data_IF_152984237378
#
_entry.id   IF_152984237378
#
_cell.length_a   1.000
_cell.length_b   1.000
_cell.length_c   1.000
_cell.angle_alpha   90.00
_cell.angle_beta   90.00
_cell.angle_gamma   90.00
#
_symmetry.space_group_name_H-M   'P 1'
#
loop_
_entity.id
_entity.type
_entity.pdbx_description
1 polymer ?
#
# COMPACT_ATOMS: atom_id res chain seq x y z
N UNK A 1 -1.34 18.09 6.05
CA UNK A 1 -2.09 17.50 5.14
C UNK A 1 -1.67 16.35 4.79
N UNK A 2 -2.37 15.32 5.28
CA UNK A 2 -2.07 13.50 4.81
C UNK A 2 -1.68 13.81 3.57
N UNK A 3 -1.17 13.15 2.85
CA UNK A 3 -0.36 13.02 1.34
C UNK A 3 -1.31 11.89 0.57
N UNK A 4 -2.46 11.74 0.78
CA UNK A 4 -3.79 10.67 -0.07
C UNK A 4 -3.61 11.31 -1.66
N UNK A 5 -3.28 12.50 -1.80
CA UNK A 5 -3.42 12.67 -2.99
C UNK A 5 -2.39 11.73 -4.32
N UNK A 6 -0.97 11.90 -3.96
CA UNK A 6 -0.52 10.87 -4.57
C UNK A 6 -0.51 9.44 -4.47
N UNK A 7 -1.09 8.72 -4.04
CA UNK A 7 -1.78 7.54 -3.97
C UNK A 7 -2.84 6.96 -4.94
N UNK A 8 -4.01 8.12 -4.38
CA UNK A 8 -5.27 8.31 -5.60
C UNK A 8 -4.63 8.42 -7.16
N UNK A 9 -3.96 9.44 -6.99
CA UNK A 9 -3.53 9.66 -8.32
C UNK A 9 -2.54 7.97 -8.98
N UNK A 10 -1.79 7.31 -8.17
CA UNK A 10 -1.48 6.02 -8.56
C UNK A 10 -2.29 5.04 -8.92
N UNK A 11 -3.97 5.35 -8.36
CA UNK A 11 -4.53 4.04 -8.49
C UNK A 11 -5.66 5.04 -9.56
N UNK A 12 -5.88 5.91 -9.81
CA UNK A 12 -6.43 6.29 -10.57
C UNK A 12 -5.82 6.18 -12.42
N UNK A 13 -4.57 5.84 -12.57
CA UNK A 13 -3.98 5.45 -13.32
C UNK A 13 -4.27 3.93 -13.71
N UNK A 14 -4.69 3.52 -13.00
CA UNK A 14 -5.00 1.75 -13.05
C UNK A 14 -6.15 1.40 -14.29
N UNK A 15 -6.33 0.21 -14.80
CA UNK A 15 -7.39 -0.18 -15.25
C UNK A 15 -8.14 -0.64 -14.01
N UNK A 16 -9.35 -0.30 -14.43
CA UNK A 16 -10.89 0.24 -13.40
C UNK A 16 -10.65 -1.13 -12.68
N UNK A 17 -10.60 -2.40 -12.94
CA UNK A 17 -10.51 -3.55 -12.30
C UNK A 17 -8.73 -3.45 -11.37
N UNK A 18 -8.08 -3.11 -11.83
CA UNK A 18 -7.33 -3.60 -10.80
C UNK A 18 -6.94 -2.66 -9.55
N UNK A 19 -7.67 -0.78 -10.37
CA UNK A 19 -7.80 0.25 -9.63
C UNK A 19 -9.18 -0.37 -8.28
N UNK A 20 -9.67 -0.48 -8.74
CA UNK A 20 -11.23 -1.10 -8.13
C UNK A 20 -10.53 -2.06 -6.41
N UNK A 21 -9.65 -3.57 -7.23
CA UNK A 21 -9.33 -4.09 -6.17
C UNK A 21 -7.81 -3.40 -5.56
N UNK A 22 -6.99 -2.79 -6.15
CA UNK A 22 -5.90 -1.91 -4.85
C UNK A 22 -6.66 -0.53 -3.72
N UNK A 23 -7.60 -0.01 -4.44
CA UNK A 23 -8.86 0.92 -3.67
C UNK A 23 -9.60 0.11 -2.97
N UNK A 24 -9.58 -0.99 -2.65
CA UNK A 24 -10.02 -2.11 -1.80
C UNK A 24 -9.39 -2.08 -0.66
N UNK A 25 -7.85 -2.53 -0.87
CA UNK A 25 -6.71 -2.77 0.15
C UNK A 25 -6.65 -2.14 0.46
N UNK A 26 -6.45 -0.98 0.02
CA UNK A 26 -5.66 0.51 0.73
C UNK A 26 -7.37 0.56 1.91
N UNK A 27 -8.03 1.08 1.51
CA UNK A 27 -9.50 0.95 2.41
C UNK A 27 -9.26 0.00 3.73
N UNK A 28 -9.10 -0.98 3.72
CA UNK A 28 -8.63 -2.12 4.33
C UNK A 28 -7.43 -1.81 5.32
N UNK A 29 -6.59 -1.85 5.00
CA UNK A 29 -5.48 -0.79 5.71
C UNK A 29 -5.73 -0.35 6.34
N UNK A 30 -6.09 1.26 6.22
CA UNK A 30 -6.71 2.71 6.74
C UNK A 30 -7.59 2.41 7.74
N UNK A 31 -8.60 1.03 7.43
CA UNK A 31 -9.85 0.86 8.34
C UNK A 31 -8.81 0.47 9.81
N UNK A 32 -8.20 -0.45 9.53
CA UNK A 32 -6.96 -0.66 10.94
C UNK A 32 -6.31 0.53 11.12
N UNK A 33 -5.38 0.69 10.90
CA UNK A 33 -4.65 1.91 11.19
C UNK A 33 -4.94 3.34 10.34
N UNK A 34 -6.24 4.03 10.54
CA UNK A 34 -6.27 5.58 10.57
C UNK A 34 -5.03 6.50 10.53
N UNK A 35 -4.12 6.22 11.05
CA UNK A 35 -3.00 6.99 11.17
C UNK A 35 -1.98 6.75 10.41
N UNK A 36 -1.92 5.62 9.63
CA UNK A 36 -0.62 5.36 8.60
C UNK A 36 -0.83 6.36 7.78
N UNK A 37 0.49 6.99 7.52
CA UNK A 37 1.03 7.87 6.09
C UNK A 37 1.27 6.68 4.99
N UNK A 38 0.84 7.70 4.32
CA UNK A 38 0.78 7.10 2.40
C UNK A 38 1.79 7.69 1.74
N UNK A 39 2.82 6.71 1.52
CA UNK A 39 3.55 7.87 0.25
C UNK A 39 3.80 7.35 -0.79
N UNK A 40 4.76 7.62 -2.08
CA UNK A 40 4.98 6.80 -3.07
C UNK A 40 6.18 6.95 -2.81
N UNK A 41 7.25 5.71 -2.82
CA UNK A 41 8.27 5.62 -2.84
C UNK A 41 9.18 4.69 -4.30
N UNK A 42 10.09 5.24 -5.45
CA UNK A 42 10.31 5.23 -6.28
C UNK A 42 8.99 4.50 -7.43
N UNK A 43 7.86 5.65 -7.23
CA UNK A 43 6.57 5.41 -7.51
C UNK A 43 5.70 4.27 -7.37
N UNK A 44 5.97 3.62 -6.00
CA UNK A 44 5.53 2.59 -5.55
C UNK A 44 4.60 2.79 -4.31
N UNK A 45 3.52 2.72 -4.39
CA UNK A 45 2.83 3.32 -2.82
C UNK A 45 2.97 2.03 -1.81
N UNK A 46 3.24 2.90 -0.31
CA UNK A 46 3.61 2.09 0.86
C UNK A 46 3.13 3.08 1.75
N UNK A 47 2.79 2.36 3.00
CA UNK A 47 2.01 3.04 4.00
C UNK A 47 3.44 2.43 5.15
N UNK A 48 3.17 3.91 6.25
CA UNK A 48 4.41 4.15 7.29
C UNK A 48 3.43 4.32 8.24
N UNK A 49 4.42 3.06 9.39
CA UNK A 49 3.06 3.01 10.78
C UNK A 49 4.51 3.93 11.51
N UNK A 50 4.13 5.11 12.50
CA UNK A 50 5.52 6.00 13.54
C UNK A 50 6.23 5.45 12.55
N UNK A 51 6.62 6.49 11.34
CA UNK A 51 7.74 6.40 10.21
C UNK A 51 8.40 4.68 9.86
N UNK A 52 8.07 3.78 9.82
CA UNK A 52 8.81 2.98 9.33
C UNK A 52 7.69 2.00 8.37
N UNK A 53 8.39 1.71 7.22
CA UNK A 53 8.00 1.37 6.23
C UNK A 53 6.89 -0.53 6.57
N UNK A 54 5.92 -0.29 6.66
CA UNK A 54 4.72 -1.48 7.33
C UNK A 54 4.44 -2.37 5.65
N UNK A 55 3.69 -1.80 4.86
CA UNK A 55 3.27 -2.55 3.63
C UNK A 55 3.62 -1.62 2.39
N UNK A 56 2.89 -2.28 1.53
CA UNK A 56 2.88 -1.48 0.51
C UNK A 56 2.26 -2.16 -1.07
N UNK A 57 1.66 -1.79 -1.98
CA UNK A 57 1.33 -2.56 -3.00
C UNK A 57 1.52 -1.63 -4.39
N UNK A 58 1.50 -2.82 -5.22
CA UNK A 58 1.94 -2.29 -7.13
C UNK A 58 0.95 -3.28 -7.85
N UNK A 59 0.42 -2.02 -9.09
CA UNK A 59 0.13 -2.75 -9.90
C UNK A 59 1.33 -3.28 -10.96
N UNK A 60 1.33 -4.59 -11.18
CA UNK A 60 2.24 -5.04 -12.97
C UNK A 60 0.88 -5.79 -13.67
N UNK A 61 1.59 -5.65 -15.29
CA UNK A 61 0.82 -6.07 -16.03
C UNK A 61 0.33 -7.06 -15.77
N UNK A 62 0.95 -8.33 -14.96
CA UNK A 62 0.17 -9.59 -15.00
C UNK A 62 -0.30 -9.85 -13.36
N UNK A 63 0.23 -9.01 -12.74
CA UNK A 63 -0.54 -9.04 -11.48
C UNK A 63 -0.31 -8.00 -10.69
N UNK A 64 -0.97 -8.08 -9.21
CA UNK A 64 -0.95 -7.15 -8.14
C UNK A 64 -0.15 -7.68 -7.28
N UNK A 65 0.83 -7.16 -6.51
CA UNK A 65 1.93 -7.24 -5.34
C UNK A 65 1.61 -6.39 -4.58
N UNK A 66 1.05 -7.70 -3.41
CA UNK A 66 1.40 -6.43 -2.24
C UNK A 66 2.56 -7.29 -1.09
N UNK A 67 3.39 -6.11 -0.28
CA UNK A 67 4.67 -6.22 -0.06
C UNK A 67 4.52 -6.03 1.53
N UNK A 68 5.14 -6.86 2.47
CA UNK A 68 5.21 -6.66 3.49
C UNK A 68 6.69 -6.47 3.94
N UNK A 69 7.32 -5.50 4.64
CA UNK A 69 8.23 -4.56 4.79
C UNK A 69 8.76 -5.17 6.01
N UNK A 70 8.01 -3.92 7.12
CA UNK A 70 8.99 -3.99 8.54
C UNK A 70 7.74 -4.75 9.43
N UNK A 71 8.08 -5.41 9.99
CA UNK A 71 7.19 -5.76 10.87
C UNK A 71 7.58 -7.36 11.60
N UNK A 72 6.87 -7.49 13.01
CA UNK A 72 7.15 -8.94 13.38
C UNK A 72 6.29 -10.09 12.89
N UNK A 73 5.42 -9.95 11.64
CA UNK A 73 4.88 -11.09 10.42
C UNK A 73 6.37 -11.65 9.75
N UNK A 74 7.36 -11.09 9.43
CA UNK A 74 8.53 -11.29 8.87
C UNK A 74 9.41 -12.17 9.81
N UNK A 75 9.39 -11.69 11.15
CA UNK A 75 10.20 -12.66 12.02
C UNK A 75 9.54 -14.05 12.03
N UNK A 76 8.63 -13.95 11.83
CA UNK A 76 7.49 -15.27 12.01
C UNK A 76 7.44 -16.00 11.02
N UNK A 77 7.22 -15.81 9.49
CA UNK A 77 7.43 -16.13 8.79
C UNK A 77 8.84 -17.70 8.77
N UNK A 78 8.98 -18.17 9.87
CA UNK A 78 10.16 -19.52 9.61
C UNK A 78 9.44 -20.20 9.01
N UNK A 79 10.65 -20.37 7.80
CA UNK A 79 10.08 -21.69 7.08
C UNK A 79 10.42 -22.66 7.93
#
# INVERSE_FOLDING_TARGET
MKDTNEVERYLNQLPEKEKKVLSKLREQILAISPNMEERLSRGVPFFYHLGKRCVGFRFSKNHLSFFIMEGKVLKNLNH
#
